data_IF_362899387486
#
_entry.id   IF_362899387486
#
_cell.length_a   1.000
_cell.length_b   1.000
_cell.length_c   1.000
_cell.angle_alpha   90.00
_cell.angle_beta   90.00
_cell.angle_gamma   90.00
#
_symmetry.space_group_name_H-M   'P 1'
#
loop_
_entity.id
_entity.type
_entity.pdbx_description
1 polymer ?
#
# COMPACT_ATOMS: atom_id res chain seq x y z
N UNK A 1 15.03 5.34 -11.93
CA UNK A 1 13.99 5.74 -11.97
C UNK A 1 12.66 4.51 -11.13
N UNK A 2 12.76 3.54 -12.24
CA UNK A 2 12.16 3.00 -11.29
C UNK A 2 12.36 1.85 -10.04
N UNK A 3 13.78 1.90 -9.42
CA UNK A 3 13.85 1.50 -8.20
C UNK A 3 13.38 2.12 -7.23
N UNK A 4 13.66 3.58 -7.45
CA UNK A 4 12.78 4.46 -6.17
C UNK A 4 11.19 3.72 -5.73
N UNK A 5 9.83 3.97 -6.83
CA UNK A 5 8.92 3.69 -7.32
C UNK A 5 9.11 2.33 -6.82
N UNK A 6 9.64 1.24 -6.96
CA UNK A 6 9.84 -0.13 -6.67
C UNK A 6 10.15 -0.25 -4.76
N UNK A 7 10.77 1.00 -4.40
CA UNK A 7 11.03 0.46 -2.89
C UNK A 7 10.32 1.04 -2.46
N UNK A 8 9.15 2.32 -2.77
CA UNK A 8 8.32 2.66 -1.99
C UNK A 8 7.17 2.38 -1.84
N UNK A 9 6.83 1.46 -2.87
CA UNK A 9 5.51 0.81 -2.77
C UNK A 9 5.70 -0.68 -2.47
N UNK A 10 7.36 -1.11 -2.37
CA UNK A 10 6.81 -2.71 -1.89
C UNK A 10 7.91 -2.94 -0.41
N UNK A 11 9.20 -2.51 -0.30
CA UNK A 11 9.93 -1.93 0.78
C UNK A 11 9.87 -1.39 1.71
N UNK A 12 9.33 0.22 1.56
CA UNK A 12 9.59 1.05 2.28
C UNK A 12 8.57 1.20 3.74
N UNK A 13 9.10 1.04 4.83
CA UNK A 13 8.34 0.95 5.94
C UNK A 13 7.13 2.11 6.38
N UNK A 14 5.75 1.36 5.92
CA UNK A 14 4.99 2.44 6.06
C UNK A 14 4.32 2.43 7.76
N UNK A 15 4.82 1.66 8.42
CA UNK A 15 4.27 1.34 10.03
C UNK A 15 4.04 2.83 10.47
N UNK A 16 4.27 3.77 10.14
CA UNK A 16 4.17 5.34 11.06
C UNK A 16 3.27 6.06 10.46
N UNK A 17 2.77 5.46 9.41
CA UNK A 17 2.23 6.48 8.52
C UNK A 17 0.38 6.26 7.92
N UNK A 18 0.05 4.79 8.53
CA UNK A 18 -0.86 4.17 8.22
C UNK A 18 -1.06 4.22 6.68
N UNK A 19 -0.29 4.31 6.34
CA UNK A 19 -0.23 4.30 4.28
C UNK A 19 -0.58 2.88 4.29
N UNK A 20 -2.13 2.65 3.30
CA UNK A 20 -2.27 1.16 2.70
C UNK A 20 -2.00 1.62 1.10
N UNK A 21 -1.11 0.24 1.05
CA UNK A 21 -0.43 0.36 -0.77
C UNK A 21 -1.81 -0.29 -1.49
N UNK A 22 -1.61 0.20 -2.50
CA UNK A 22 -2.85 0.47 -3.43
C UNK A 22 -3.89 -0.88 -3.38
N UNK A 23 -2.88 -2.08 -3.24
CA UNK A 23 -3.50 -3.48 -3.16
C UNK A 23 -4.56 -3.79 -2.20
N UNK A 24 -3.54 -3.79 -0.47
CA UNK A 24 -4.30 -3.34 0.69
C UNK A 24 -5.65 -2.47 0.37
N UNK A 25 -5.51 -1.65 0.02
CA UNK A 25 -6.56 -0.36 0.16
C UNK A 25 -7.87 -0.89 -0.91
N UNK A 26 -8.03 -1.65 -1.88
CA UNK A 26 -8.29 -2.32 -2.84
C UNK A 26 -9.40 -3.53 -1.93
N UNK A 27 -8.24 -4.31 -1.32
CA UNK A 27 -8.44 -5.60 -0.22
C UNK A 27 -9.92 -4.56 1.04
N UNK A 28 -9.07 -3.63 1.42
CA UNK A 28 -10.06 -3.14 2.68
C UNK A 28 -11.46 -2.78 2.16
N UNK A 29 -11.70 -1.91 1.20
CA UNK A 29 -12.51 -1.59 0.36
C UNK A 29 -13.82 -2.86 -0.48
N UNK A 30 -13.03 -3.91 -0.68
CA UNK A 30 -13.87 -4.90 -0.89
C UNK A 30 -14.72 -5.55 0.11
N UNK A 31 -14.12 -5.63 0.94
CA UNK A 31 -14.22 -6.07 3.06
C UNK A 31 -15.13 -5.36 3.33
N UNK A 32 -15.22 -4.06 2.66
CA UNK A 32 -15.95 -3.14 3.62
C UNK A 32 -17.43 -3.01 3.01
N UNK A 33 -17.50 -3.86 1.84
CA UNK A 33 -19.09 -3.69 0.80
C UNK A 33 -19.65 -5.04 0.70
N UNK A 34 -19.03 -6.07 1.57
CA UNK A 34 -19.69 -6.82 2.33
C UNK A 34 -20.44 -6.97 3.32
#
# INVERSE_FOLDING_TARGET
MADYVNWFNNHRIHSSLGYLTPREYRMITLKKNV
#
